data_IF_094632770926
#
_entry.id   IF_094632770926
#
_cell.length_a   1.000
_cell.length_b   1.000
_cell.length_c   1.000
_cell.angle_alpha   90.00
_cell.angle_beta   90.00
_cell.angle_gamma   90.00
#
_symmetry.space_group_name_H-M   'P 1'
#
loop_
_entity.id
_entity.type
_entity.pdbx_description
1 polymer ?
#
# COMPACT_ATOMS: atom_id res chain seq x y z
N UNK A 1 -4.79 3.08 22.28
CA UNK A 1 -5.06 2.72 21.10
C UNK A 1 -4.28 2.47 19.86
N UNK A 2 -3.17 1.62 20.48
CA UNK A 2 -2.14 1.50 19.54
C UNK A 2 -2.24 0.21 19.29
N UNK A 3 -2.43 -0.92 20.09
CA UNK A 3 -2.55 -2.35 20.37
C UNK A 3 -3.24 -2.67 19.27
N UNK A 4 -4.56 -2.32 18.07
CA UNK A 4 -5.32 -2.54 17.43
C UNK A 4 -4.53 -2.59 15.97
N UNK A 5 -3.74 -1.52 15.85
CA UNK A 5 -2.90 -1.53 14.70
C UNK A 5 -1.97 -2.71 14.50
N UNK A 6 -0.99 -2.70 15.88
CA UNK A 6 -0.04 -3.18 15.54
C UNK A 6 -0.50 -4.99 15.73
N UNK A 7 -1.87 -5.12 15.84
CA UNK A 7 -2.86 -6.57 15.63
C UNK A 7 -2.77 -6.68 13.94
N UNK A 8 -3.28 -5.93 13.59
CA UNK A 8 -3.74 -5.50 12.45
C UNK A 8 -2.86 -5.74 11.25
N UNK A 9 -1.75 -5.20 11.76
CA UNK A 9 -0.17 -5.35 10.76
C UNK A 9 -0.04 -6.94 11.21
N UNK A 10 0.53 -7.82 12.05
CA UNK A 10 0.69 -8.92 12.89
C UNK A 10 -0.10 -9.46 12.06
N UNK A 11 -1.48 -9.68 11.31
CA UNK A 11 -2.73 -10.42 10.49
C UNK A 11 -1.71 -10.12 9.16
N UNK A 12 -1.13 -9.38 8.67
CA UNK A 12 -0.96 -9.18 7.26
C UNK A 12 0.17 -10.31 7.26
N UNK A 13 0.42 -10.55 5.49
CA UNK A 13 1.22 -11.87 5.26
C UNK A 13 2.23 -10.95 4.54
N UNK A 14 3.60 -11.43 4.76
CA UNK A 14 5.04 -11.07 4.35
C UNK A 14 4.63 -10.06 3.02
N UNK A 15 3.99 -10.42 2.25
CA UNK A 15 3.98 -9.77 0.92
C UNK A 15 3.31 -8.51 1.32
N UNK A 16 2.16 -8.78 1.71
CA UNK A 16 0.94 -7.58 1.93
C UNK A 16 2.24 -6.48 3.22
N UNK A 17 2.61 -6.69 3.94
CA UNK A 17 4.03 -5.68 5.23
C UNK A 17 4.93 -5.85 4.22
N UNK A 18 5.57 -5.67 3.12
CA UNK A 18 6.65 -5.52 2.28
C UNK A 18 5.64 -4.41 1.11
N UNK A 19 4.64 -4.48 0.63
CA UNK A 19 3.44 -3.48 -0.04
C UNK A 19 3.06 -2.27 0.96
N UNK A 20 2.97 -2.71 1.40
CA UNK A 20 2.93 -1.53 2.83
C UNK A 20 3.92 -0.90 3.16
N UNK A 21 5.30 -1.11 3.58
CA UNK A 21 6.41 -0.71 3.81
C UNK A 21 6.83 0.33 2.13
N UNK A 22 6.54 -0.54 1.11
CA UNK A 22 7.05 0.40 0.09
C UNK A 22 6.26 1.66 0.14
N UNK A 23 5.00 1.69 0.26
CA UNK A 23 3.96 2.99 -0.18
C UNK A 23 4.46 3.39 0.77
N UNK A 24 5.00 3.04 2.01
CA UNK A 24 4.68 4.26 3.32
C UNK A 24 5.86 4.83 2.84
N UNK A 25 7.17 4.58 2.33
CA UNK A 25 8.69 5.01 1.74
C UNK A 25 8.23 5.82 1.05
N UNK A 26 7.55 5.50 -0.44
CA UNK A 26 7.46 6.34 -1.84
C UNK A 26 6.51 7.47 -0.83
N UNK A 27 5.52 7.73 0.13
CA UNK A 27 4.24 7.99 0.44
C UNK A 27 2.77 7.60 -0.53
N UNK A 28 3.19 7.68 -1.65
CA UNK A 28 2.40 7.10 -2.38
C UNK A 28 2.44 6.54 -3.36
N UNK A 29 2.21 5.38 -4.02
CA UNK A 29 2.84 4.55 -5.24
C UNK A 29 1.90 3.93 -5.38
N UNK A 30 1.67 3.54 -7.26
CA UNK A 30 0.33 2.92 -8.08
C UNK A 30 1.18 1.34 -7.92
N UNK A 31 0.40 0.35 -8.30
CA UNK A 31 0.94 -0.80 -8.28
C UNK A 31 2.19 -1.26 -9.00
N UNK A 32 2.01 -0.99 -10.43
CA UNK A 32 3.31 -1.04 -11.28
C UNK A 32 4.49 -0.42 -10.29
N UNK A 33 4.21 0.37 -9.67
CA UNK A 33 5.47 1.35 -8.92
C UNK A 33 6.14 0.77 -7.67
N UNK A 34 5.49 -0.06 -7.41
CA UNK A 34 5.44 -0.81 -6.19
C UNK A 34 6.51 -2.04 -6.63
N UNK A 35 5.65 -3.04 -7.77
CA UNK A 35 6.52 -3.91 -8.87
C UNK A 35 7.50 -3.66 -8.59
N UNK A 36 7.88 -2.36 -9.64
CA UNK A 36 9.39 -2.27 -10.06
C UNK A 36 9.95 -2.20 -8.82
N UNK A 37 9.82 -1.91 -7.41
CA UNK A 37 10.48 -1.56 -6.34
C UNK A 37 11.04 -3.08 -5.72
N UNK A 38 9.99 -3.98 -5.91
CA UNK A 38 9.94 -4.87 -5.54
C UNK A 38 10.65 -5.79 -6.42
N UNK A 39 10.83 -5.58 -7.45
CA UNK A 39 11.84 -6.28 -8.62
C UNK A 39 11.18 -7.23 -8.96
N UNK A 40 9.94 -7.00 -9.35
CA UNK A 40 8.65 -7.93 -9.95
C UNK A 40 7.55 -6.87 -10.74
N UNK A 41 8.59 -6.48 -11.72
CA UNK A 41 8.07 -5.74 -12.69
C UNK A 41 6.69 -6.28 -13.67
N UNK A 42 5.83 -5.98 -13.51
CA UNK A 42 4.78 -6.81 -14.62
C UNK A 42 3.91 -8.04 -13.54
N UNK A 43 4.09 -7.99 -12.42
CA UNK A 43 3.62 -8.56 -11.33
C UNK A 43 2.10 -8.00 -10.79
N UNK A 44 0.69 -8.47 -11.15
CA UNK A 44 -0.43 -7.83 -10.70
C UNK A 44 0.09 -7.68 -8.92
N UNK A 45 0.12 -6.61 -8.85
CA UNK A 45 -0.22 -6.01 -7.10
C UNK A 45 -1.31 -5.35 -7.14
N UNK A 46 -2.25 -5.68 -8.02
CA UNK A 46 -3.33 -4.87 -7.62
C UNK A 46 -4.43 -5.89 -6.59
N UNK A 47 -4.32 -6.96 -6.58
CA UNK A 47 -5.61 -8.09 -5.28
C UNK A 47 -4.82 -7.49 -4.37
N UNK A 48 -3.64 -7.87 -3.82
CA UNK A 48 -2.88 -7.47 -2.83
C UNK A 48 -3.16 -6.18 -2.15
N UNK A 49 -2.75 -5.10 -3.02
CA UNK A 49 -3.17 -3.53 -2.62
C UNK A 49 -4.67 -3.40 -2.09
N UNK A 50 -5.71 -4.13 -3.10
CA UNK A 50 -6.98 -3.95 -2.62
C UNK A 50 -7.42 -4.28 -1.08
N UNK A 51 -6.84 -5.86 -0.56
CA UNK A 51 -6.90 -6.03 0.50
C UNK A 51 -6.51 -5.22 1.18
N UNK A 52 -5.28 -4.41 1.15
CA UNK A 52 -4.73 -3.74 2.21
C UNK A 52 -5.39 -2.45 2.13
N UNK A 53 -6.33 -1.91 1.51
CA UNK A 53 -7.41 -1.43 1.44
C UNK A 53 -8.69 -1.25 2.01
N UNK A 54 -8.89 -2.95 1.87
CA UNK A 54 -10.41 -3.17 2.71
C UNK A 54 -10.05 -3.31 3.86
N UNK A 55 -8.68 -3.47 4.35
CA UNK A 55 -8.18 -3.78 5.81
C UNK A 55 -8.00 -1.79 6.24
N UNK A 56 -8.32 -0.96 5.99
CA UNK A 56 -8.45 0.09 6.07
C UNK A 56 -7.15 0.88 6.32
N UNK A 57 -5.76 0.39 5.80
CA UNK A 57 -4.15 0.09 5.91
C UNK A 57 -3.83 1.45 5.51
N UNK A 58 -4.08 1.27 4.18
CA UNK A 58 -3.93 1.68 2.61
C UNK A 58 -4.91 2.52 1.88
N UNK A 59 -5.31 3.89 1.51
CA UNK A 59 -6.05 4.48 1.18
C UNK A 59 -5.59 4.74 -0.64
N UNK A 60 -7.05 3.71 -1.75
CA UNK A 60 -6.73 3.78 -3.11
C UNK A 60 -7.38 5.69 -3.24
N UNK A 61 -6.59 6.20 -4.07
CA UNK A 61 -6.90 7.51 -4.57
C UNK A 61 -7.02 7.15 -6.49
N UNK A 62 -7.82 7.84 -7.31
CA UNK A 62 -7.53 8.04 -8.30
C UNK A 62 -7.06 9.29 -8.42
N UNK A 63 -5.67 9.01 -9.45
CA UNK A 63 -5.18 10.26 -9.88
C UNK A 63 -5.13 10.51 -11.59
N UNK A 64 -5.93 11.28 -12.08
CA UNK A 64 -6.02 11.82 -13.39
C UNK A 64 -4.98 12.60 -13.82
N UNK A 65 -4.41 11.93 -14.51
CA UNK A 65 -3.56 12.62 -15.71
C UNK A 65 -4.07 12.14 -17.13
N UNK A 66 -3.86 13.35 -18.23
CA UNK A 66 -4.05 13.34 -19.52
C UNK A 66 -4.97 12.78 -19.65
N UNK A 67 -6.20 12.83 -19.39
CA UNK A 67 -7.48 12.03 -19.68
C UNK A 67 -6.82 10.81 -19.12
N UNK A 68 -6.48 9.92 -18.29
CA UNK A 68 -6.27 8.42 -18.14
C UNK A 68 -6.29 8.47 -16.48
N UNK A 69 -6.89 7.31 -16.13
CA UNK A 69 -7.18 7.06 -14.88
C UNK A 69 -6.20 6.75 -14.02
N UNK A 70 -5.48 6.61 -12.90
CA UNK A 70 -4.40 5.73 -12.58
C UNK A 70 -5.43 5.40 -10.92
N UNK A 71 -4.84 3.95 -10.56
CA UNK A 71 -5.01 4.19 -9.04
C UNK A 71 -3.81 4.28 -8.23
N UNK A 72 -3.89 4.95 -7.35
CA UNK A 72 -2.51 5.39 -6.25
C UNK A 72 -2.80 4.75 -5.01
N UNK A 73 -2.19 4.28 -4.23
CA UNK A 73 -2.14 3.79 -2.76
C UNK A 73 -1.17 4.54 -2.07
N UNK A 74 -1.91 4.82 -0.94
CA UNK A 74 -0.91 6.11 0.21
C UNK A 74 -1.54 5.03 1.40
N UNK A 75 -0.25 5.05 2.10
CA UNK A 75 -0.51 4.71 3.65
C UNK A 75 -1.08 5.17 4.57
N UNK A 76 -1.94 5.36 5.04
CA UNK A 76 -2.65 5.94 6.27
C UNK A 76 -1.66 6.79 7.19
N UNK A 77 -1.57 8.27 7.11
CA UNK A 77 -0.21 8.12 8.46
C UNK A 77 -0.12 8.08 9.72
N UNK A 78 -1.17 7.31 10.05
CA UNK A 78 -1.59 6.78 11.28
C UNK A 78 -0.95 5.48 11.72
N UNK A 79 -0.55 4.77 10.34
CA UNK A 79 0.11 3.72 10.28
C UNK A 79 1.60 3.68 9.73
N UNK A 80 2.00 4.90 9.12
CA UNK A 80 3.41 5.39 8.85
C UNK A 80 4.10 5.44 10.31
N UNK A 81 3.22 6.31 11.33
CA UNK A 81 4.13 5.96 12.71
C UNK A 81 4.37 4.61 13.47
N UNK A 82 3.61 3.55 12.87
CA UNK A 82 3.60 2.47 13.72
C UNK A 82 5.08 1.31 12.76
N UNK A 83 5.01 1.55 11.56
CA UNK A 83 6.33 0.58 10.76
C UNK A 83 7.66 1.60 10.53
N UNK A 84 7.35 2.57 11.20
CA UNK A 84 8.75 3.44 10.76
C UNK A 84 9.60 3.34 12.64
#
# INVERSE_FOLDING_TARGET
MTEDLLDQLSSLTPEELELLKTISTRGAATADEVALELDRPGDDLSEPMDRLVEKGLVEAHTLNLDDEEFPIYQVDPRIKKSIG
#
